data_IF_137144689218
#
_entry.id   IF_137144689218
#
_cell.length_a   1.000
_cell.length_b   1.000
_cell.length_c   1.000
_cell.angle_alpha   90.00
_cell.angle_beta   90.00
_cell.angle_gamma   90.00
#
_symmetry.space_group_name_H-M   'P 1'
#
loop_
_entity.id
_entity.type
_entity.pdbx_description
1 polymer ?
#
# COMPACT_ATOMS: atom_id res chain seq x y z
N UNK A 1 -36.71 15.80 33.32
CA UNK A 1 -35.49 16.82 33.06
C UNK A 1 -35.59 17.00 31.59
N UNK A 2 -35.36 18.21 31.08
CA UNK A 2 -34.57 19.32 30.93
C UNK A 2 -33.10 18.83 30.22
N UNK A 3 -32.51 19.05 29.00
CA UNK A 3 -33.08 20.33 27.83
C UNK A 3 -32.53 20.21 26.92
N UNK A 4 -32.87 20.91 26.01
CA UNK A 4 -32.94 20.98 24.59
C UNK A 4 -32.04 22.54 24.30
N UNK A 5 -30.83 22.73 23.53
CA UNK A 5 -30.16 23.60 22.91
C UNK A 5 -30.25 23.36 21.52
N UNK A 6 -30.60 24.43 20.77
CA UNK A 6 -30.57 24.84 19.14
C UNK A 6 -29.44 25.68 19.16
N UNK A 7 -28.28 25.54 18.74
CA UNK A 7 -27.57 26.60 18.05
C UNK A 7 -26.63 27.20 16.82
N UNK A 8 -28.12 27.62 16.01
CA UNK A 8 -28.19 27.89 14.78
C UNK A 8 -27.11 29.07 14.42
N UNK A 9 -25.82 29.09 14.30
CA UNK A 9 -24.94 30.51 13.02
C UNK A 9 -25.21 30.76 12.08
N UNK A 10 -26.20 31.30 11.58
CA UNK A 10 -25.92 32.02 9.92
C UNK A 10 -25.76 33.25 10.66
N UNK A 11 -24.50 33.01 9.32
CA UNK A 11 -23.20 33.88 8.59
C UNK A 11 -23.72 34.53 7.44
N UNK A 12 -24.86 35.02 7.56
CA UNK A 12 -25.08 36.18 5.92
C UNK A 12 -24.05 37.58 6.30
N UNK A 13 -23.24 37.95 4.97
CA UNK A 13 -22.69 39.06 4.66
C UNK A 13 -22.01 38.78 3.36
N UNK A 14 -21.89 39.87 2.43
CA UNK A 14 -22.63 39.94 1.16
C UNK A 14 -21.92 40.62 0.27
N UNK A 15 -22.37 40.80 -1.07
CA UNK A 15 -21.98 40.86 -2.71
C UNK A 15 -21.44 42.79 -2.25
N UNK A 16 -19.56 42.50 -2.86
CA UNK A 16 -19.38 43.90 -3.23
C UNK A 16 -18.97 43.49 -4.56
N UNK A 17 -19.58 44.11 -5.10
CA UNK A 17 -19.55 45.39 -6.56
C UNK A 17 -18.11 44.75 -7.04
N UNK A 18 -18.17 44.82 -8.55
CA UNK A 18 -17.31 45.51 -9.43
C UNK A 18 -16.79 46.09 -10.06
N UNK A 19 -15.25 46.74 -10.27
CA UNK A 19 -14.36 47.87 -10.91
C UNK A 19 -13.27 47.35 -11.07
N UNK A 20 -12.34 47.23 -11.68
CA UNK A 20 -12.09 48.35 -12.98
C UNK A 20 -11.24 47.23 -13.80
N UNK A 21 -11.29 47.68 -15.46
CA UNK A 21 -10.45 46.89 -16.26
C UNK A 21 -9.22 47.97 -16.58
N UNK A 22 -8.07 47.49 -16.47
CA UNK A 22 -6.87 47.95 -17.78
C UNK A 22 -6.31 47.36 -18.58
N UNK A 23 -5.98 47.36 -19.84
CA UNK A 23 -5.37 47.46 -20.31
C UNK A 23 -4.19 47.85 -20.67
N UNK A 24 -2.97 46.67 -20.58
CA UNK A 24 -1.67 47.10 -21.17
C UNK A 24 -0.81 46.11 -21.15
N UNK A 25 -0.86 46.02 -22.68
CA UNK A 25 0.37 44.92 -23.27
C UNK A 25 2.01 45.56 -22.70
N UNK A 26 2.53 44.23 -22.49
CA UNK A 26 4.03 44.10 -21.88
C UNK A 26 4.83 42.69 -21.91
N UNK A 27 5.48 43.09 -22.60
CA UNK A 27 6.31 41.83 -22.73
C UNK A 27 7.33 41.38 -22.25
N UNK A 28 7.60 39.99 -22.49
CA UNK A 28 8.85 39.46 -22.22
C UNK A 28 9.27 38.91 -20.50
N UNK A 29 10.11 37.91 -20.26
CA UNK A 29 10.59 37.30 -18.80
C UNK A 29 9.79 36.59 -18.24
N UNK A 30 9.23 35.07 -18.96
CA UNK A 30 9.13 33.77 -17.77
C UNK A 30 11.06 33.37 -18.23
N UNK A 31 11.37 33.62 -17.07
CA UNK A 31 12.17 33.14 -16.04
C UNK A 31 12.16 31.45 -16.15
N UNK A 32 11.90 30.79 -16.73
CA UNK A 32 11.99 28.92 -16.65
C UNK A 32 13.06 28.53 -15.24
N UNK A 33 12.16 28.43 -14.51
CA UNK A 33 13.07 27.55 -12.91
C UNK A 33 12.19 26.38 -13.16
N UNK A 34 12.60 25.57 -13.73
CA UNK A 34 12.09 24.28 -13.84
C UNK A 34 13.24 23.14 -12.76
N UNK A 35 14.59 23.71 -12.49
CA UNK A 35 15.66 22.33 -12.19
C UNK A 35 15.23 21.71 -10.43
N UNK A 36 15.11 22.90 -9.71
CA UNK A 36 14.83 22.11 -8.12
C UNK A 36 13.49 21.65 -7.66
N UNK A 37 12.38 21.34 -8.25
CA UNK A 37 11.45 20.75 -8.03
C UNK A 37 11.30 19.00 -8.37
N UNK A 38 12.24 19.10 -9.28
CA UNK A 38 12.61 17.89 -10.00
C UNK A 38 13.18 16.89 -9.35
N UNK A 39 14.19 17.40 -8.27
CA UNK A 39 15.19 16.15 -7.24
C UNK A 39 14.50 16.00 -6.38
N UNK A 40 13.44 16.62 -5.56
CA UNK A 40 12.80 16.59 -4.24
C UNK A 40 12.24 15.52 -4.93
N UNK A 41 11.29 15.30 -6.16
CA UNK A 41 9.93 14.04 -6.07
C UNK A 41 10.85 13.23 -6.31
N UNK A 42 12.11 12.83 -7.34
CA UNK A 42 12.91 11.73 -7.57
C UNK A 42 13.54 10.79 -6.10
N UNK A 43 13.71 11.93 -5.24
CA UNK A 43 14.12 11.32 -3.69
C UNK A 43 12.85 10.52 -2.88
N UNK A 44 11.73 11.09 -2.98
CA UNK A 44 10.36 10.68 -2.50
C UNK A 44 10.31 9.46 -3.30
N UNK A 45 9.93 9.41 -4.17
CA UNK A 45 9.61 8.27 -4.93
C UNK A 45 10.63 6.96 -4.98
N UNK A 46 11.77 7.24 -4.88
CA UNK A 46 12.97 6.57 -4.57
C UNK A 46 13.00 5.84 -3.22
N UNK A 47 12.76 6.64 -1.88
CA UNK A 47 13.15 6.28 -0.78
C UNK A 47 11.46 5.87 -0.49
N UNK A 48 10.37 5.93 -1.23
CA UNK A 48 8.89 5.38 -0.96
C UNK A 48 8.92 3.94 -1.85
N UNK A 49 9.66 4.15 -2.84
CA UNK A 49 9.99 2.39 -3.31
C UNK A 49 10.54 1.63 -2.52
N UNK A 50 11.84 2.10 -1.80
CA UNK A 50 12.73 1.24 -1.04
C UNK A 50 11.99 0.88 0.04
N UNK A 51 10.69 1.72 0.62
CA UNK A 51 9.91 1.08 2.00
C UNK A 51 9.07 0.13 1.33
N UNK A 52 8.08 0.23 0.27
CA UNK A 52 7.09 -0.64 -0.44
C UNK A 52 8.04 -2.18 -0.32
N UNK A 53 9.26 -2.08 -1.03
CA UNK A 53 10.24 -3.03 -1.15
C UNK A 53 10.57 -3.56 0.00
N UNK A 54 10.78 -2.91 1.17
CA UNK A 54 11.15 -3.65 2.69
C UNK A 54 9.97 -4.33 3.45
N UNK A 55 8.69 -3.57 3.03
CA UNK A 55 7.52 -4.16 3.61
C UNK A 55 6.70 -5.59 2.67
N UNK A 56 7.31 -5.63 1.33
CA UNK A 56 6.81 -6.95 0.24
C UNK A 56 7.80 -7.69 0.98
N UNK A 57 9.33 -7.78 1.10
CA UNK A 57 9.92 -8.35 1.80
C UNK A 57 9.13 -9.32 3.46
N UNK A 58 8.60 -8.19 4.12
CA UNK A 58 8.66 -8.62 5.68
C UNK A 58 7.04 -9.66 5.27
N UNK A 59 6.34 -9.43 4.29
CA UNK A 59 4.94 -10.04 3.96
C UNK A 59 5.52 -11.45 3.67
N UNK A 60 6.14 -11.65 2.83
CA UNK A 60 6.68 -12.66 2.08
C UNK A 60 7.82 -13.24 3.34
N UNK A 61 8.15 -13.20 3.79
CA UNK A 61 9.37 -13.38 4.95
C UNK A 61 7.92 -13.87 5.82
N UNK A 62 6.59 -13.19 6.60
CA UNK A 62 5.49 -13.88 7.27
C UNK A 62 4.53 -14.85 7.16
N UNK A 63 4.42 -14.86 5.58
CA UNK A 63 4.28 -16.29 4.37
C UNK A 63 5.15 -17.39 4.85
N UNK A 64 6.39 -17.15 4.60
CA UNK A 64 7.07 -18.86 4.68
C UNK A 64 7.37 -18.82 6.30
N UNK A 65 7.24 -17.82 7.33
CA UNK A 65 6.73 -18.42 8.81
C UNK A 65 5.71 -19.02 8.75
N UNK A 66 4.75 -18.47 8.62
CA UNK A 66 3.35 -19.10 8.39
C UNK A 66 3.25 -20.89 8.11
N UNK A 67 3.37 -20.90 6.92
CA UNK A 67 4.15 -22.03 5.92
C UNK A 67 4.70 -22.97 6.66
N UNK A 68 6.15 -22.78 7.44
CA UNK A 68 6.70 -23.85 8.63
C UNK A 68 6.34 -23.97 9.44
N UNK A 69 5.33 -22.84 10.16
CA UNK A 69 4.78 -23.36 11.56
C UNK A 69 4.13 -24.28 12.04
N UNK A 70 2.88 -25.19 10.56
CA UNK A 70 2.18 -26.04 10.46
C UNK A 70 3.15 -27.33 10.24
N UNK A 71 4.38 -27.27 10.77
CA UNK A 71 5.30 -28.78 11.31
C UNK A 71 4.44 -29.41 12.34
N UNK A 72 4.20 -30.72 12.10
CA UNK A 72 3.70 -31.57 12.95
C UNK A 72 4.06 -31.37 14.22
N UNK A 73 2.65 -31.23 14.91
CA UNK A 73 2.39 -31.18 16.19
C UNK A 73 2.46 -32.55 17.15
N UNK A 74 3.23 -33.49 17.09
CA UNK A 74 2.87 -34.51 18.05
C UNK A 74 2.99 -35.89 17.49
N UNK A 75 4.19 -36.55 18.33
CA UNK A 75 4.21 -37.93 18.38
C UNK A 75 3.23 -39.08 18.62
N UNK A 76 1.80 -38.56 17.74
CA UNK A 76 1.20 -39.69 17.12
C UNK A 76 1.50 -40.45 16.03
N UNK A 77 2.44 -42.00 15.95
CA UNK A 77 2.15 -42.72 14.50
C UNK A 77 0.95 -42.91 13.92
N UNK A 78 0.42 -42.40 13.10
CA UNK A 78 -0.21 -43.82 11.73
C UNK A 78 0.64 -43.54 10.76
N UNK A 79 1.03 -44.79 9.83
CA UNK A 79 1.70 -44.73 9.06
C UNK A 79 0.81 -44.58 7.64
N UNK A 80 0.17 -43.70 7.57
CA UNK A 80 -0.12 -43.02 6.08
C UNK A 80 0.22 -42.16 5.41
N UNK A 81 0.95 -41.96 4.50
CA UNK A 81 1.70 -41.05 3.38
C UNK A 81 1.18 -39.86 3.47
N UNK A 82 0.23 -39.21 4.25
CA UNK A 82 -0.19 -38.11 4.15
C UNK A 82 1.16 -36.92 4.46
N UNK A 83 2.05 -36.84 3.84
CA UNK A 83 3.03 -35.99 4.09
C UNK A 83 2.21 -34.83 4.15
N UNK A 84 2.32 -33.92 5.30
CA UNK A 84 1.63 -32.62 5.45
C UNK A 84 1.81 -31.83 4.45
N UNK A 85 1.06 -31.42 3.51
CA UNK A 85 0.82 -30.93 2.06
C UNK A 85 0.83 -29.59 2.70
N UNK A 86 2.38 -28.90 2.39
CA UNK A 86 2.82 -27.30 2.98
C UNK A 86 2.39 -26.97 1.92
N UNK A 87 0.84 -26.08 2.36
CA UNK A 87 0.51 -24.66 1.70
C UNK A 87 0.66 -24.07 2.52
N UNK A 88 0.74 -22.76 1.12
CA UNK A 88 0.74 -21.41 1.60
C UNK A 88 -0.37 -20.78 2.33
N UNK A 89 -0.30 -19.78 2.94
CA UNK A 89 -1.71 -19.06 3.77
C UNK A 89 -2.93 -18.64 2.88
N UNK A 90 -3.83 -18.87 3.37
CA UNK A 90 -4.95 -18.18 2.23
C UNK A 90 -4.32 -16.68 2.00
N UNK A 91 -5.07 -16.22 1.45
CA UNK A 91 -5.61 -14.99 0.56
C UNK A 91 -6.09 -14.30 1.57
N UNK A 92 -5.42 -13.05 1.56
CA UNK A 92 -5.67 -12.06 2.93
C UNK A 92 -6.12 -10.72 2.19
N UNK A 93 -7.01 -10.18 2.82
CA UNK A 93 -7.96 -8.59 2.26
C UNK A 93 -6.81 -7.80 1.71
N UNK A 94 -6.75 -7.24 0.75
CA UNK A 94 -6.02 -5.80 0.87
C UNK A 94 -6.01 -4.37 1.50
N UNK A 95 -5.04 -4.24 2.25
CA UNK A 95 -4.65 -2.87 3.58
C UNK A 95 -4.31 -1.32 2.50
N UNK A 96 -5.12 -0.51 2.26
CA UNK A 96 -6.54 -0.67 2.00
C UNK A 96 -7.26 -1.63 1.52
N UNK A 97 -8.73 -1.35 0.96
CA UNK A 97 -9.21 -1.87 0.77
C UNK A 97 -9.29 -2.09 -1.22
N UNK A 98 -8.96 -0.80 -1.41
CA UNK A 98 -8.81 -0.03 -2.67
C UNK A 98 -7.47 0.64 -2.56
N UNK A 99 -6.72 0.36 -3.96
CA UNK A 99 -5.92 1.37 -4.17
C UNK A 99 -5.86 2.40 -4.56
N UNK A 100 -7.07 2.98 -5.07
CA UNK A 100 -7.73 4.69 -5.13
C UNK A 100 -7.85 5.23 -2.90
N UNK A 101 -7.72 4.68 -2.04
CA UNK A 101 -7.67 5.01 -0.80
C UNK A 101 -6.32 5.78 -0.57
N UNK A 102 -5.44 5.09 -1.31
CA UNK A 102 -3.90 6.01 -1.55
C UNK A 102 -3.55 6.94 -2.79
N UNK A 103 -4.42 7.10 -3.43
CA UNK A 103 -4.44 8.26 -4.34
C UNK A 103 -5.06 8.96 -4.09
N UNK A 104 -3.32 10.02 -4.25
CA UNK A 104 -3.53 11.49 -3.35
C UNK A 104 -3.81 11.21 -1.82
N UNK A 105 -3.80 10.57 -1.40
CA UNK A 105 -3.98 10.57 0.25
C UNK A 105 -2.91 9.66 0.90
N UNK A 106 -2.40 10.10 2.34
CA UNK A 106 -1.75 9.23 3.04
C UNK A 106 -3.06 8.50 3.78
N UNK A 107 -2.77 7.23 3.81
CA UNK A 107 -4.00 5.96 4.33
C UNK A 107 -3.13 5.80 5.70
N UNK A 108 -4.30 5.99 6.71
CA UNK A 108 -3.61 5.63 8.43
C UNK A 108 -4.41 4.70 8.64
N UNK A 109 -3.83 3.31 8.76
CA UNK A 109 -4.42 1.82 8.83
C UNK A 109 -4.94 2.10 10.35
N UNK A 110 -5.77 0.89 10.48
CA UNK A 110 -6.21 0.61 11.88
C UNK A 110 -6.16 -0.94 12.13
N UNK A 111 -5.77 -1.35 13.93
CA UNK A 111 -5.16 -2.51 13.71
C UNK A 111 -6.54 -3.83 13.54
N UNK A 112 -7.36 -3.25 13.00
CA UNK A 112 -8.84 -4.23 12.43
C UNK A 112 -8.53 -4.57 11.23
N UNK A 113 -7.41 -3.14 10.47
CA UNK A 113 -7.59 -3.38 9.28
C UNK A 113 -6.48 -4.75 9.02
N UNK A 114 -5.55 -4.77 9.58
CA UNK A 114 -4.67 -5.71 9.92
C UNK A 114 -5.05 -7.56 10.72
N UNK A 115 -6.55 -7.36 10.71
CA UNK A 115 -6.81 -8.75 11.48
C UNK A 115 -6.37 -9.92 10.18
N UNK A 116 -6.71 -10.03 9.41
CA UNK A 116 -6.52 -11.16 8.35
C UNK A 116 -5.35 -11.29 8.22
N UNK A 117 -4.62 -10.26 8.55
CA UNK A 117 -2.58 -10.58 8.76
C UNK A 117 -2.40 -11.19 9.28
N UNK A 118 -2.60 -11.65 10.40
CA UNK A 118 -2.18 -11.89 11.77
C UNK A 118 -1.17 -13.34 11.93
N UNK A 119 -2.13 -13.77 10.47
CA UNK A 119 -1.51 -15.58 10.41
C UNK A 119 -0.39 -15.55 9.82
N UNK A 120 0.28 -14.22 9.26
CA UNK A 120 1.57 -14.09 8.24
C UNK A 120 2.59 -12.82 9.74
N UNK A 121 1.63 -12.33 10.17
CA UNK A 121 2.50 -11.30 11.27
C UNK A 121 2.91 -10.28 10.51
N UNK A 122 2.23 -9.88 9.71
CA UNK A 122 2.42 -8.62 9.05
C UNK A 122 1.23 -7.62 9.30
N UNK A 123 1.79 -6.34 9.56
CA UNK A 123 1.12 -5.10 9.63
C UNK A 123 2.15 -3.87 9.98
N UNK A 124 1.19 -2.91 9.76
CA UNK A 124 1.80 -1.76 9.67
C UNK A 124 1.00 -0.52 10.62
N UNK A 125 2.22 0.44 11.12
CA UNK A 125 0.94 0.98 12.15
C UNK A 125 1.41 2.87 11.66
N UNK A 126 2.29 2.71 11.01
CA UNK A 126 2.57 3.90 10.79
C UNK A 126 1.49 4.64 9.17
N UNK A 127 1.72 5.90 9.13
CA UNK A 127 0.71 6.23 7.84
C UNK A 127 1.46 5.84 6.48
N UNK A 128 0.23 5.15 5.66
CA UNK A 128 0.94 4.63 4.37
C UNK A 128 0.65 5.39 3.04
N UNK A 129 1.36 5.17 1.73
CA UNK A 129 0.89 5.65 0.70
C UNK A 129 1.01 4.68 -0.56
N UNK A 130 0.74 3.58 0.42
CA UNK A 130 0.58 2.27 -0.94
C UNK A 130 -0.51 1.10 0.03
N UNK A 131 -0.92 0.63 -1.01
CA UNK A 131 -2.01 -0.58 -0.75
C UNK A 131 -1.30 -2.23 -1.08
N UNK A 132 -0.99 -3.16 0.01
CA UNK A 132 -0.54 -4.15 0.00
C UNK A 132 -1.49 -5.17 0.27
N UNK A 133 -1.14 -6.20 -0.74
CA UNK A 133 -2.08 -7.41 -0.65
C UNK A 133 -1.30 -8.83 -0.86
N UNK A 134 -2.14 -9.72 -0.37
CA UNK A 134 -1.46 -11.32 -0.37
C UNK A 134 -2.62 -12.04 -1.11
N UNK A 135 -1.97 -12.69 -2.26
CA UNK A 135 -2.90 -13.32 -2.68
C UNK A 135 -2.11 -15.22 -3.15
N UNK A 136 -3.00 -16.04 -2.73
CA UNK A 136 -2.36 -17.47 -2.92
C UNK A 136 -3.38 -17.67 -4.18
N UNK A 137 -2.73 -18.08 -4.90
CA UNK A 137 -3.24 -18.38 -6.25
C UNK A 137 -3.47 -20.00 -6.64
N UNK A 138 -2.64 -20.98 -5.81
CA UNK A 138 -2.48 -22.46 -5.79
C UNK A 138 -1.77 -22.54 -4.46
N UNK A 139 -2.24 -23.83 -3.53
CA UNK A 139 -1.75 -24.29 -2.60
C UNK A 139 0.01 -24.32 -2.57
N UNK A 140 0.62 -23.81 -3.34
CA UNK A 140 2.36 -23.87 -3.69
C UNK A 140 2.67 -22.89 -4.47
N UNK A 141 1.34 -21.65 -4.86
CA UNK A 141 2.39 -20.23 -5.35
C UNK A 141 1.50 -19.69 -4.79
N UNK A 142 1.56 -18.34 -4.14
CA UNK A 142 1.26 -17.10 -4.14
C UNK A 142 1.89 -15.64 -4.35
N UNK A 143 1.36 -14.49 -4.29
CA UNK A 143 1.72 -13.21 -4.97
C UNK A 143 1.78 -12.45 -3.73
N UNK A 144 2.49 -12.00 -3.53
CA UNK A 144 2.33 -10.51 -2.64
C UNK A 144 2.59 -8.89 -3.26
N UNK A 145 2.05 -8.31 -3.18
CA UNK A 145 1.89 -6.88 -4.19
C UNK A 145 1.51 -5.64 -3.31
N UNK A 146 2.91 -4.58 -3.81
CA UNK A 146 2.44 -3.34 -2.92
C UNK A 146 2.11 -2.02 -4.67
N UNK A 147 0.86 -1.65 -4.28
CA UNK A 147 0.55 -0.21 -4.94
C UNK A 147 0.55 0.86 -4.37
N UNK A 148 1.56 2.16 -4.92
CA UNK A 148 1.73 3.22 -4.14
C UNK A 148 1.45 4.39 -4.98
N UNK A 149 0.91 5.34 -4.48
CA UNK A 149 1.22 6.46 -4.67
C UNK A 149 2.35 7.80 -3.76
N UNK A 150 3.08 7.67 -4.32
CA UNK A 150 4.46 8.79 -3.64
C UNK A 150 4.51 10.01 -3.61
N UNK A 151 4.07 10.61 -4.74
CA UNK A 151 4.00 12.20 -4.96
C UNK A 151 2.69 12.84 -4.18
N UNK A 152 1.61 11.62 -4.62
CA UNK A 152 -0.26 12.36 -4.07
C UNK A 152 -0.35 12.93 -4.98
N UNK A 153 -0.01 12.68 -6.46
CA UNK A 153 -0.72 13.54 -7.50
C UNK A 153 -2.26 12.64 -7.92
N UNK A 154 -2.25 11.65 -7.21
CA UNK A 154 -3.83 10.46 -7.35
C UNK A 154 -3.21 9.52 -8.41
N UNK A 155 -1.99 9.36 -8.68
CA UNK A 155 -1.97 8.45 -9.99
C UNK A 155 -0.75 7.41 -9.14
N UNK A 156 -0.58 6.19 -9.61
CA UNK A 156 0.04 5.33 -8.64
C UNK A 156 1.98 5.45 -9.50
N UNK A 157 2.33 5.47 -8.60
CA UNK A 157 3.64 5.78 -9.29
C UNK A 157 4.56 3.96 -9.17
N UNK A 158 4.31 3.26 -8.10
CA UNK A 158 4.93 2.10 -7.81
C UNK A 158 3.81 1.22 -8.29
N UNK A 159 4.04 -0.01 -8.84
CA UNK A 159 3.50 -1.48 -8.54
C UNK A 159 4.61 -2.45 -8.44
N UNK A 160 4.79 -3.05 -7.21
CA UNK A 160 5.68 -4.07 -7.29
C UNK A 160 5.18 -5.22 -6.73
N UNK A 161 5.29 -6.58 -7.32
CA UNK A 161 4.54 -7.53 -6.68
C UNK A 161 6.04 -8.65 -6.70
N UNK A 162 6.08 -9.64 -5.83
CA UNK A 162 6.51 -10.93 -5.67
C UNK A 162 6.20 -11.98 -5.59
N UNK A 163 6.23 -12.72 -6.10
CA UNK A 163 6.05 -14.42 -6.01
C UNK A 163 6.46 -15.55 -4.76
N UNK A 164 6.10 -15.90 -4.50
CA UNK A 164 6.62 -17.13 -3.54
C UNK A 164 5.81 -18.81 -3.76
N UNK A 165 6.78 -19.63 -3.89
CA UNK A 165 6.41 -21.14 -5.12
C UNK A 165 7.20 -21.93 -3.78
N UNK A 166 6.40 -22.80 -3.28
CA UNK A 166 7.04 -24.23 -2.76
C UNK A 166 7.76 -24.68 -3.12
N UNK A 167 8.99 -24.98 -3.28
CA UNK A 167 9.88 -26.25 -4.50
C UNK A 167 10.59 -27.00 -3.18
N UNK A 168 10.52 -28.52 -3.40
CA UNK A 168 10.96 -29.51 -2.55
C UNK A 168 10.24 -29.30 -1.17
N UNK A 169 9.26 -28.61 -0.73
CA UNK A 169 8.15 -28.56 0.56
C UNK A 169 8.95 -27.34 1.23
N UNK A 170 9.53 -26.59 0.61
CA UNK A 170 10.12 -25.21 0.96
C UNK A 170 9.91 -24.33 0.21
N UNK A 171 9.29 -23.32 0.99
CA UNK A 171 8.93 -21.84 0.01
C UNK A 171 10.18 -21.00 -0.04
N UNK A 172 10.12 -20.82 -1.56
CA UNK A 172 11.25 -19.57 -2.07
C UNK A 172 10.20 -18.46 -2.97
N UNK A 173 11.51 -17.35 -2.73
CA UNK A 173 10.82 -16.32 -2.74
C UNK A 173 11.76 -15.40 -4.25
N UNK A 174 10.72 -15.18 -5.29
CA UNK A 174 11.41 -14.81 -6.58
C UNK A 174 12.11 -13.25 -6.16
N UNK A 175 12.40 -13.19 -7.31
CA UNK A 175 12.95 -11.38 -6.80
C UNK A 175 11.96 -10.57 -7.41
N UNK A 176 12.09 -9.35 -6.72
CA UNK A 176 10.41 -7.99 -6.40
C UNK A 176 10.41 -7.66 -8.20
N UNK A 177 8.98 -7.97 -8.98
CA UNK A 177 9.76 -7.52 -9.90
C UNK A 177 7.98 -6.26 -9.57
N UNK A 178 8.97 -5.22 -9.88
CA UNK A 178 8.77 -3.60 -10.10
C UNK A 178 8.36 -3.45 -11.47
N UNK A 179 7.07 -2.98 -11.77
CA UNK A 179 6.68 -2.00 -12.64
C UNK A 179 6.81 -1.00 -12.21
N UNK A 180 7.63 -0.05 -11.89
CA UNK A 180 7.45 1.44 -11.97
C UNK A 180 6.64 1.68 -12.96
N UNK A 181 5.75 1.93 -12.78
CA UNK A 181 4.04 2.52 -13.32
C UNK A 181 4.38 4.02 -13.59
N UNK A 182 4.41 4.67 -14.66
CA UNK A 182 4.79 6.05 -15.29
C UNK A 182 5.87 6.59 -14.86
N UNK A 183 6.70 6.40 -16.49
CA UNK A 183 7.00 7.59 -17.21
C UNK A 183 6.20 8.19 -17.65
N UNK A 184 5.81 9.32 -16.37
CA UNK A 184 4.86 10.93 -16.67
C UNK A 184 6.13 11.59 -16.97
#
# INVERSE_FOLDING_TARGET
>A
MFSKLPGLCLFLFPLLTACDKPEASGAAGSASAPAAASSATVMEMTLGAAEAKAHLLAITRGVMAATMKEGPVGDTLPMDDEQPTKKLPDSVKPVPASADDVKGKVYTSTPADWEAWSAIGFRLKQPQKCQYEWIREKDTTGTASAKCDFDGDGKLDLHATQEVTIVDGAPKVAPINDIIALQK
#
